data_IF_388168672084
#
_entry.id   IF_388168672084
#
_cell.length_a   1.000
_cell.length_b   1.000
_cell.length_c   1.000
_cell.angle_alpha   90.00
_cell.angle_beta   90.00
_cell.angle_gamma   90.00
#
_symmetry.space_group_name_H-M   'P 1'
#
loop_
_entity.id
_entity.type
_entity.pdbx_description
1 polymer ?
#
# COMPACT_ATOMS: atom_id res chain seq x y z
N UNK A 1 -7.42 4.22 -7.82
CA UNK A 1 -5.96 4.66 -7.60
C UNK A 1 -6.44 5.19 -5.90
N UNK A 2 -5.83 4.95 -4.93
CA UNK A 2 -5.69 5.66 -3.49
C UNK A 2 -4.87 6.28 -3.21
N UNK A 3 -5.13 7.44 -2.50
CA UNK A 3 -3.73 8.10 -2.22
C UNK A 3 -3.21 8.66 -0.75
N UNK A 4 -4.40 8.33 -0.28
CA UNK A 4 -4.36 8.89 1.74
C UNK A 4 -3.27 8.31 2.31
N UNK A 5 -3.13 8.35 3.47
CA UNK A 5 -2.54 7.66 4.61
C UNK A 5 -2.36 5.86 3.91
N UNK A 6 -1.40 5.58 3.42
CA UNK A 6 -0.66 4.20 3.24
C UNK A 6 0.21 3.65 3.99
N UNK A 7 0.36 2.62 4.55
CA UNK A 7 1.31 2.07 4.94
C UNK A 7 1.39 0.49 4.69
N UNK A 8 2.30 -0.60 5.21
CA UNK A 8 2.30 -1.93 5.18
C UNK A 8 1.25 -2.62 5.70
N UNK A 9 0.50 -2.02 6.72
CA UNK A 9 -0.61 -2.73 7.75
C UNK A 9 -2.07 -2.48 7.10
N UNK A 10 -2.12 -1.41 6.01
CA UNK A 10 -3.65 -0.72 5.64
C UNK A 10 -3.67 -1.52 3.69
N UNK A 11 -2.37 -1.29 3.23
CA UNK A 11 -2.28 -1.01 2.06
C UNK A 11 -2.94 -2.67 0.94
N UNK A 12 -3.21 -3.63 1.91
CA UNK A 12 -3.63 -4.56 1.30
C UNK A 12 -5.54 -4.80 1.39
N UNK A 13 -5.67 -3.87 2.34
CA UNK A 13 -7.27 -3.85 2.56
C UNK A 13 -7.68 -2.59 1.98
N UNK A 14 -6.88 -1.53 1.11
CA UNK A 14 -7.84 -0.57 0.29
C UNK A 14 -7.78 -1.05 -1.21
N UNK A 15 -6.71 -2.36 -1.32
CA UNK A 15 -6.74 -2.75 -2.89
C UNK A 15 -7.98 -4.04 -2.44
N UNK A 16 -7.51 -4.71 -1.83
CA UNK A 16 -8.95 -6.09 -1.41
C UNK A 16 -10.24 -6.03 -1.43
N UNK A 17 -10.21 -5.16 -0.49
CA UNK A 17 -12.22 -4.74 0.53
C UNK A 17 -12.15 -3.33 -0.04
N UNK A 18 -11.21 -2.17 -0.77
CA UNK A 18 -11.96 -1.08 -0.79
C UNK A 18 -12.25 -1.47 -2.57
N UNK A 19 -11.47 -2.25 -3.16
CA UNK A 19 -11.46 -2.65 -4.68
C UNK A 19 -10.58 -1.32 -5.38
N UNK A 20 -9.90 -0.69 -4.47
CA UNK A 20 -8.51 0.48 -5.23
C UNK A 20 -7.55 -0.46 -6.38
N UNK A 21 -7.70 -0.16 -7.37
CA UNK A 21 -6.64 -0.63 -8.63
C UNK A 21 -5.55 -0.45 -8.49
N UNK A 22 -5.04 0.69 -7.38
CA UNK A 22 -3.39 1.09 -6.63
C UNK A 22 -3.40 1.82 -5.81
N UNK A 23 -2.12 2.18 -5.15
CA UNK A 23 -1.53 2.98 -4.33
C UNK A 23 -0.83 4.24 -4.59
N UNK A 24 -1.23 5.36 -4.19
CA UNK A 24 0.08 6.48 -4.15
C UNK A 24 0.13 6.71 -2.92
N UNK A 25 1.33 6.32 -2.54
CA UNK A 25 2.19 5.79 -1.33
C UNK A 25 3.17 7.33 -1.43
N UNK A 26 2.39 8.17 -0.12
CA UNK A 26 3.59 9.39 0.72
C UNK A 26 4.74 8.44 1.59
N UNK A 27 4.98 9.71 2.16
CA UNK A 27 5.60 9.55 3.34
C UNK A 27 7.18 7.91 3.61
N UNK A 28 5.61 6.94 3.48
CA UNK A 28 5.94 5.98 3.35
C UNK A 28 6.74 5.18 2.56
N UNK A 29 7.09 5.50 1.30
CA UNK A 29 7.51 5.24 0.04
C UNK A 29 8.92 5.84 0.67
N UNK A 30 9.24 6.69 1.08
CA UNK A 30 10.61 7.33 1.70
C UNK A 30 11.10 6.45 2.52
N UNK A 31 10.51 5.55 3.12
CA UNK A 31 11.63 4.47 4.05
C UNK A 31 11.48 2.95 3.04
N UNK A 32 12.34 2.46 2.80
CA UNK A 32 12.76 1.22 1.94
C UNK A 32 12.48 -0.24 2.63
N UNK A 33 12.52 -0.57 3.97
CA UNK A 33 11.77 -1.08 4.15
C UNK A 33 10.06 -1.23 4.38
N UNK A 34 9.67 -0.48 4.86
CA UNK A 34 8.11 0.13 4.23
C UNK A 34 7.22 0.08 3.15
N UNK A 35 8.21 0.71 2.58
CA UNK A 35 7.46 0.40 0.90
C UNK A 35 7.95 -0.78 0.16
N UNK A 36 8.85 -1.81 0.64
CA UNK A 36 8.80 -3.01 0.31
C UNK A 36 8.14 -3.86 1.19
N UNK A 37 7.57 -3.66 2.43
CA UNK A 37 6.38 -4.23 2.66
C UNK A 37 5.13 -4.25 2.23
N UNK A 38 4.88 -3.11 1.79
CA UNK A 38 3.60 -2.36 0.88
C UNK A 38 3.44 -3.26 -0.35
N UNK A 39 4.38 -3.42 -0.80
CA UNK A 39 4.38 -4.12 -2.08
C UNK A 39 4.57 -5.55 -2.07
N UNK A 40 4.61 -5.99 -1.19
CA UNK A 40 4.51 -7.31 -0.95
C UNK A 40 3.33 -7.86 -0.46
N UNK A 41 2.61 -6.87 0.59
CA UNK A 41 1.04 -7.13 0.68
C UNK A 41 0.46 -6.88 -0.52
N UNK A 42 0.28 -6.25 -0.97
CA UNK A 42 -0.38 -5.96 -2.53
C UNK A 42 -0.36 -6.84 -3.63
N UNK A 43 1.36 -7.54 -3.48
CA UNK A 43 1.45 -8.78 -4.43
C UNK A 43 0.54 -10.13 -4.27
N UNK A 44 0.58 -10.04 -2.92
CA UNK A 44 0.62 -11.88 -2.60
C UNK A 44 -0.95 -11.93 -2.21
N UNK A 45 -1.65 -10.66 -2.54
CA UNK A 45 -2.79 -10.60 -2.29
C UNK A 45 -3.66 -11.07 -3.82
#
# INVERSE_FOLDING_TARGET
LYGGSVNSENARDYVKKAGFQGLLVGGASLNTQEFVQIVKNVSKA
#
